data_IF_928762481737
#
_entry.id   IF_928762481737
#
_cell.length_a   1.000
_cell.length_b   1.000
_cell.length_c   1.000
_cell.angle_alpha   90.00
_cell.angle_beta   90.00
_cell.angle_gamma   90.00
#
_symmetry.space_group_name_H-M   'P 1'
#
loop_
_entity.id
_entity.type
_entity.pdbx_description
1 polymer ?
#
# COMPACT_ATOMS: atom_id res chain seq x y z
N UNK A 1 14.85 -12.67 13.81
CA UNK A 1 14.34 -12.97 12.42
C UNK A 1 12.83 -12.44 12.47
N UNK A 2 12.89 -11.57 11.40
CA UNK A 2 11.37 -11.14 11.07
C UNK A 2 11.13 -12.29 10.44
N UNK A 3 9.78 -12.83 11.64
CA UNK A 3 9.16 -14.00 10.12
C UNK A 3 8.50 -13.31 8.60
N UNK A 4 9.12 -13.25 7.62
CA UNK A 4 8.08 -13.38 6.42
C UNK A 4 6.85 -13.67 6.49
N UNK A 5 5.95 -13.19 7.12
CA UNK A 5 4.55 -14.02 6.39
C UNK A 5 4.50 -13.99 4.87
N UNK A 6 4.89 -13.47 3.81
CA UNK A 6 5.06 -13.21 2.58
C UNK A 6 6.32 -13.60 1.72
N UNK A 7 6.37 -14.87 1.46
CA UNK A 7 7.72 -14.94 0.40
C UNK A 7 8.56 -14.14 -0.30
N UNK A 8 7.59 -13.37 -0.92
CA UNK A 8 7.87 -12.56 -2.21
C UNK A 8 8.48 -11.09 -1.08
N UNK A 9 8.44 -11.13 0.32
CA UNK A 9 9.32 -9.81 0.91
C UNK A 9 10.90 -10.02 0.80
N UNK A 10 11.10 -10.93 0.30
CA UNK A 10 12.31 -11.46 0.00
C UNK A 10 12.85 -10.54 -1.04
N UNK A 11 12.08 -10.54 -1.85
CA UNK A 11 12.45 -9.90 -3.58
C UNK A 11 13.09 -8.47 -2.97
N UNK A 12 12.43 -7.56 -1.87
CA UNK A 12 13.23 -6.20 -1.80
C UNK A 12 14.36 -6.04 -0.79
N UNK A 13 14.56 -7.52 -0.47
CA UNK A 13 15.66 -7.74 0.40
C UNK A 13 17.30 -7.75 -0.51
N UNK A 14 16.63 -8.45 -1.27
CA UNK A 14 17.34 -8.74 -2.67
C UNK A 14 17.50 -7.66 -3.99
N UNK A 15 16.88 -6.63 -3.71
CA UNK A 15 16.61 -5.88 -5.39
C UNK A 15 16.45 -4.17 -3.90
N UNK A 16 17.46 -3.99 -2.74
CA UNK A 16 17.48 -2.26 -2.27
C UNK A 16 17.32 -1.64 -3.14
N UNK A 17 16.50 -0.32 -2.14
CA UNK A 17 16.66 0.55 -2.91
C UNK A 17 18.26 1.31 -3.50
N UNK A 18 18.56 1.56 -4.66
CA UNK A 18 19.96 1.88 -4.98
C UNK A 18 20.24 3.97 -5.24
N UNK A 19 18.70 4.18 -5.70
CA UNK A 19 18.45 5.23 -5.80
C UNK A 19 18.25 5.07 -8.00
N UNK A 20 19.80 4.44 -8.32
CA UNK A 20 19.40 3.87 -10.28
C UNK A 20 18.50 3.21 -10.15
N UNK A 21 17.79 2.20 -9.25
CA UNK A 21 16.64 1.56 -10.00
C UNK A 21 15.92 1.97 -9.32
N UNK A 22 15.61 3.00 -8.97
CA UNK A 22 13.89 2.82 -8.90
C UNK A 22 12.85 2.75 -9.13
N UNK A 23 12.40 2.46 -10.56
CA UNK A 23 11.33 1.77 -11.27
C UNK A 23 11.47 0.46 -10.84
N UNK A 24 12.68 -0.36 -11.03
CA UNK A 24 12.71 -1.80 -10.82
C UNK A 24 12.65 -1.89 -8.97
N UNK A 25 12.47 -0.64 -8.33
CA UNK A 25 12.36 -1.38 -6.95
C UNK A 25 10.87 -0.83 -6.64
N UNK A 26 10.38 0.03 -7.53
CA UNK A 26 8.85 0.16 -6.73
C UNK A 26 7.91 -1.07 -7.48
N UNK A 27 8.47 -1.21 -8.79
CA UNK A 27 7.49 -2.53 -9.53
C UNK A 27 7.79 -3.69 -8.43
N UNK A 28 8.86 -3.97 -7.54
CA UNK A 28 9.17 -4.78 -6.94
C UNK A 28 8.14 -4.56 -5.20
N UNK A 29 8.47 -3.66 -4.78
CA UNK A 29 7.54 -2.98 -3.77
C UNK A 29 5.77 -3.24 -4.29
N UNK A 30 5.01 -2.79 -5.82
CA UNK A 30 3.86 -3.33 -5.76
C UNK A 30 3.60 -4.25 -5.91
N UNK A 31 4.27 -5.50 -6.64
CA UNK A 31 3.78 -7.23 -6.25
C UNK A 31 4.07 -7.06 -5.14
N UNK A 32 4.72 -6.94 -4.10
CA UNK A 32 4.87 -7.37 -2.11
C UNK A 32 3.63 -6.93 -1.78
N UNK A 33 3.51 -5.55 -2.36
CA UNK A 33 1.74 -4.71 -1.18
C UNK A 33 0.51 -5.53 -1.83
N UNK A 34 0.90 -5.93 -3.80
CA UNK A 34 -0.66 -6.65 -3.94
C UNK A 34 -0.45 -8.12 -3.37
N UNK A 35 0.61 -8.94 -3.19
CA UNK A 35 0.20 -10.21 -2.38
C UNK A 35 0.16 -10.10 -1.09
N UNK A 36 0.05 -9.15 -0.20
CA UNK A 36 -0.65 -8.67 0.77
C UNK A 36 -1.58 -8.14 0.70
N UNK A 37 -2.27 -7.52 -0.59
CA UNK A 37 -3.49 -7.19 -0.85
C UNK A 37 -3.84 -5.62 0.09
N UNK A 38 -2.76 -4.93 0.17
CA UNK A 38 -2.28 -3.58 0.80
C UNK A 38 -1.79 -2.77 -0.42
N UNK A 39 -2.26 -3.08 -1.99
CA UNK A 39 -2.26 -2.34 -3.21
C UNK A 39 -2.54 -0.84 -2.57
N UNK A 40 -3.99 -0.87 -1.98
CA UNK A 40 -4.97 0.13 -1.93
C UNK A 40 -4.26 1.29 -0.88
N UNK A 41 -2.99 0.94 0.13
CA UNK A 41 -2.28 2.09 0.56
C UNK A 41 -1.12 2.86 -0.19
N UNK A 42 -0.89 2.48 -1.46
CA UNK A 42 -0.21 2.88 -2.64
C UNK A 42 -0.83 4.37 -3.80
N UNK A 43 -2.35 3.80 -3.60
CA UNK A 43 -3.22 4.44 -4.37
C UNK A 43 -3.38 5.96 -3.38
N UNK A 44 -2.56 6.58 -3.65
CA UNK A 44 -2.48 8.02 -2.64
C UNK A 44 -3.54 8.76 -2.73
N UNK A 45 -4.47 8.53 -3.41
CA UNK A 45 -6.03 9.26 -3.11
C UNK A 45 -6.85 8.57 -2.51
N UNK A 46 -7.39 8.51 -1.34
CA UNK A 46 -8.36 7.97 -1.00
C UNK A 46 -9.47 8.76 -1.95
N UNK A 47 -10.39 7.19 -2.33
CA UNK A 47 -11.37 7.83 -3.58
C UNK A 47 -12.32 8.76 -3.01
N UNK A 48 -12.53 9.64 -3.80
CA UNK A 48 -13.29 11.70 -3.63
C UNK A 48 -14.63 10.68 -3.28
N UNK A 49 -15.17 9.63 -3.52
CA UNK A 49 -16.39 9.20 -2.91
C UNK A 49 -16.27 7.79 -2.77
N UNK A 50 -17.07 7.24 -1.64
CA UNK A 50 -17.28 6.10 -1.14
C UNK A 50 -17.68 5.20 -2.39
N UNK A 51 -17.54 4.01 -2.43
CA UNK A 51 -18.35 3.03 -3.75
C UNK A 51 -19.62 2.53 -2.97
N UNK A 52 -20.18 2.49 -3.66
CA UNK A 52 -21.71 1.98 -3.35
C UNK A 52 -22.27 1.33 -2.84
N UNK A 53 -21.22 0.04 -2.44
CA UNK A 53 -21.24 -1.09 -2.08
C UNK A 53 -20.63 -1.60 -0.85
N UNK A 54 -19.75 0.10 -0.35
CA UNK A 54 -18.90 -0.21 0.84
C UNK A 54 -19.53 -0.65 2.18
N UNK A 55 -19.27 -2.01 2.65
CA UNK A 55 -19.74 -1.90 4.54
C UNK A 55 -19.12 -1.05 5.33
N UNK A 56 -19.94 -1.10 6.71
CA UNK A 56 -19.84 -0.25 7.33
C UNK A 56 -18.71 0.14 8.15
N UNK A 57 -17.62 -1.04 7.97
CA UNK A 57 -16.27 -1.48 8.69
C UNK A 57 -15.17 -1.02 8.08
N UNK A 58 -15.58 -0.66 6.40
CA UNK A 58 -14.82 -0.25 5.31
C UNK A 58 -15.06 1.31 5.35
N UNK A 59 -16.27 2.15 5.30
CA UNK A 59 -16.39 3.44 5.43
C UNK A 59 -15.89 4.04 6.50
N UNK A 60 -15.82 3.25 7.94
CA UNK A 60 -14.90 4.11 8.91
C UNK A 60 -13.39 3.93 8.67
N UNK A 61 -12.80 2.78 8.16
CA UNK A 61 -11.50 2.59 7.50
C UNK A 61 -11.24 3.94 6.21
N UNK A 62 -12.12 4.09 5.92
CA UNK A 62 -11.95 5.58 4.56
C UNK A 62 -11.76 6.42 5.11
N UNK A 63 -12.89 6.92 6.10
CA UNK A 63 -13.04 8.19 7.13
C UNK A 63 -12.32 8.84 7.21
N UNK A 64 -11.29 7.71 8.14
CA UNK A 64 -9.94 7.85 8.95
C UNK A 64 -8.83 8.44 8.26
N UNK A 65 -9.07 7.57 6.59
CA UNK A 65 -8.28 7.48 5.61
C UNK A 65 -7.99 9.32 5.35
N UNK A 66 -9.41 10.01 4.93
CA UNK A 66 -9.26 11.40 4.75
C UNK A 66 -9.22 12.07 5.49
N UNK A 67 -9.43 11.66 6.61
CA UNK A 67 -8.65 12.25 8.10
C UNK A 67 -7.68 12.98 8.46
N UNK A 68 -6.55 11.68 7.87
CA UNK A 68 -5.38 11.74 8.05
C UNK A 68 -4.95 12.49 6.49
N UNK A 69 -5.47 12.21 5.52
CA UNK A 69 -4.62 13.15 4.19
C UNK A 69 -5.12 14.68 4.59
N UNK A 70 -5.65 15.03 5.32
CA UNK A 70 -6.64 16.53 5.75
C UNK A 70 -5.08 16.47 6.76
N UNK A 71 -4.94 15.89 7.64
CA UNK A 71 -3.90 16.24 8.96
C UNK A 71 -2.67 16.05 7.68
N UNK A 72 -2.13 15.55 6.85
CA UNK A 72 -0.88 15.84 6.50
C UNK A 72 -0.41 16.32 5.44
N UNK A 73 -1.21 17.44 5.23
CA UNK A 73 -1.51 18.58 3.83
C UNK A 73 -1.47 19.94 5.30
#
# INVERSE_FOLDING_TARGET
>A
MVSMKNPLAAILDSNKFTGLNYQDWLRNFNIVLASEKLLYTIEKCPPKEAPADISSEELVMLKQWWDDEIKAR
#
